data_IF_351826205491
#
_entry.id   IF_351826205491
#
_cell.length_a   1.000
_cell.length_b   1.000
_cell.length_c   1.000
_cell.angle_alpha   90.00
_cell.angle_beta   90.00
_cell.angle_gamma   90.00
#
_symmetry.space_group_name_H-M   'P 1'
#
loop_
_entity.id
_entity.type
_entity.pdbx_description
1 polymer ?
#
# COMPACT_ATOMS: atom_id res chain seq x y z
N UNK A 1 15.99 6.12 -0.61
CA UNK A 1 16.90 6.51 0.01
C UNK A 1 16.01 6.87 1.80
N UNK A 2 16.45 6.02 2.56
CA UNK A 2 16.76 6.35 3.92
C UNK A 2 17.61 5.83 4.88
N UNK A 3 18.88 6.90 4.94
CA UNK A 3 19.85 6.62 6.03
C UNK A 3 20.20 8.36 6.27
N UNK A 4 19.93 8.43 7.48
CA UNK A 4 20.64 8.67 8.88
C UNK A 4 20.03 8.63 9.66
N UNK A 5 18.73 8.57 10.17
CA UNK A 5 18.27 8.84 11.74
C UNK A 5 18.52 7.38 12.12
N UNK A 6 18.77 6.16 11.74
CA UNK A 6 19.19 5.32 12.45
C UNK A 6 20.36 4.95 13.65
N UNK A 7 21.25 6.05 13.65
CA UNK A 7 22.21 6.26 14.63
C UNK A 7 22.08 6.91 15.76
N UNK A 8 21.24 7.93 15.56
CA UNK A 8 20.67 8.91 16.87
C UNK A 8 19.47 8.49 17.23
N UNK A 9 18.47 7.48 17.33
CA UNK A 9 17.43 7.07 17.85
C UNK A 9 17.30 6.18 18.89
N UNK A 10 16.77 6.28 20.15
CA UNK A 10 16.68 4.70 21.00
C UNK A 10 16.00 3.64 20.21
N UNK A 11 16.31 2.62 21.05
CA UNK A 11 14.92 1.47 20.44
C UNK A 11 13.65 1.30 20.46
N UNK A 12 13.22 2.60 21.26
CA UNK A 12 11.54 2.58 20.89
C UNK A 12 11.32 3.04 19.78
N UNK A 13 11.85 4.06 19.50
CA UNK A 13 11.94 4.93 17.88
C UNK A 13 12.39 3.93 16.91
N UNK A 14 13.14 3.26 16.79
CA UNK A 14 13.37 2.71 16.07
C UNK A 14 12.56 1.27 15.26
N UNK A 15 12.14 0.62 16.54
CA UNK A 15 10.63 0.11 16.82
C UNK A 15 9.55 0.79 15.64
N UNK A 16 9.51 2.20 15.98
CA UNK A 16 8.36 2.84 15.37
C UNK A 16 8.98 3.24 13.97
N UNK A 17 9.48 3.21 13.83
CA UNK A 17 10.09 3.35 12.30
C UNK A 17 9.95 2.35 11.58
N UNK A 18 10.22 0.88 12.22
CA UNK A 18 9.48 0.10 11.16
C UNK A 18 8.53 -0.87 11.10
N UNK A 19 7.82 0.05 12.11
CA UNK A 19 5.92 -0.14 11.87
C UNK A 19 5.44 0.65 10.62
N UNK A 20 6.36 2.17 10.93
CA UNK A 20 5.70 3.21 9.45
C UNK A 20 6.37 2.67 8.48
N UNK A 21 7.37 1.97 8.06
CA UNK A 21 7.69 1.34 6.77
C UNK A 21 6.84 0.23 6.40
N UNK A 22 6.11 -0.53 7.19
CA UNK A 22 5.12 -1.37 7.37
C UNK A 22 3.65 -0.98 6.45
N UNK A 23 2.98 0.08 7.09
CA UNK A 23 2.15 0.55 6.95
C UNK A 23 2.37 1.48 5.75
N UNK A 24 3.59 1.77 5.19
CA UNK A 24 3.82 2.81 3.87
C UNK A 24 3.90 1.45 3.16
N UNK A 25 4.70 0.56 2.99
CA UNK A 25 4.69 -0.81 2.13
C UNK A 25 3.17 -0.87 1.39
N UNK A 26 2.38 -1.24 2.12
CA UNK A 26 0.75 -1.30 2.28
C UNK A 26 0.33 -0.29 1.27
N UNK A 27 0.67 0.67 1.85
CA UNK A 27 0.05 2.33 1.47
C UNK A 27 -0.19 2.15 0.33
N UNK A 28 1.84 2.29 -0.47
CA UNK A 28 2.09 1.83 -1.63
C UNK A 28 1.33 0.75 -2.42
N UNK A 29 1.15 -0.22 -2.23
CA UNK A 29 0.81 -1.70 -2.59
C UNK A 29 -0.85 -1.20 -2.95
N UNK A 30 -1.68 -0.37 -2.01
CA UNK A 30 -3.03 0.27 -2.24
C UNK A 30 -3.42 1.18 -3.20
N UNK A 31 -1.96 1.59 -3.39
CA UNK A 31 -1.98 3.10 -4.58
C UNK A 31 -1.33 2.38 -5.54
N UNK A 32 -0.77 1.57 -5.97
CA UNK A 32 -0.20 0.79 -7.25
C UNK A 32 -1.37 0.61 -8.26
N UNK A 33 -2.24 -0.30 -6.92
CA UNK A 33 -3.67 -1.16 -7.19
C UNK A 33 -4.43 -0.17 -8.23
N UNK A 34 -5.25 0.80 -7.27
CA UNK A 34 -5.68 1.94 -7.98
C UNK A 34 -5.24 2.25 -8.93
N UNK A 35 -3.94 3.09 -9.15
CA UNK A 35 -3.24 3.46 -10.25
C UNK A 35 -3.29 2.60 -11.74
N UNK A 36 -3.02 0.84 -11.29
CA UNK A 36 -3.08 0.14 -12.13
C UNK A 36 -4.37 -0.25 -13.04
N UNK A 37 -5.52 -0.20 -12.01
CA UNK A 37 -7.10 0.09 -12.03
C UNK A 37 -7.03 1.25 -13.70
N UNK A 38 -6.86 2.15 -13.03
CA UNK A 38 -7.23 3.08 -13.60
C UNK A 38 -6.68 3.78 -15.31
N UNK A 39 -5.47 2.81 -14.90
CA UNK A 39 -4.52 2.74 -16.57
C UNK A 39 -5.32 1.43 -17.30
N UNK A 40 -5.55 0.25 -16.79
CA UNK A 40 -6.48 -0.47 -17.40
C UNK A 40 -7.42 0.34 -18.17
N UNK A 41 -8.22 0.77 -17.46
CA UNK A 41 -9.96 1.61 -17.63
C UNK A 41 -9.28 2.58 -19.06
N UNK A 42 -8.14 3.36 -18.81
CA UNK A 42 -7.64 4.01 -20.03
C UNK A 42 -7.14 4.04 -21.07
N UNK A 43 -6.86 2.45 -20.84
CA UNK A 43 -6.47 1.59 -22.51
C UNK A 43 -7.54 1.20 -22.90
N UNK A 44 -8.66 1.01 -22.51
CA UNK A 44 -10.16 0.18 -23.02
C UNK A 44 -10.64 1.37 -23.95
N UNK A 45 -10.52 3.16 -23.85
CA UNK A 45 -10.57 4.37 -24.42
C UNK A 45 -10.33 4.45 -25.57
N UNK A 46 -8.89 3.57 -26.45
CA UNK A 46 -8.39 3.15 -27.34
C UNK A 46 -8.23 1.60 -28.26
N UNK A 47 -8.72 1.07 -27.27
CA UNK A 47 -8.88 -0.60 -27.17
C UNK A 47 -10.22 -0.94 -27.06
N UNK A 48 -11.33 -0.98 -28.25
CA UNK A 48 -12.57 -1.04 -28.37
C UNK A 48 -13.26 -2.53 -28.25
N UNK A 49 -11.75 -3.69 -28.99
CA UNK A 49 -12.25 -4.84 -29.14
C UNK A 49 -12.71 -5.78 -27.65
N UNK A 50 -13.76 -6.45 -27.91
CA UNK A 50 -14.44 -7.61 -27.14
C UNK A 50 -13.30 -8.38 -26.43
N UNK A 51 -12.54 -8.99 -26.72
CA UNK A 51 -11.30 -9.59 -25.72
C UNK A 51 -10.61 -8.50 -25.26
N UNK A 52 -10.36 -6.96 -25.73
CA UNK A 52 -9.86 -5.94 -25.07
C UNK A 52 -10.26 -5.91 -23.75
N UNK A 53 -11.76 -5.85 -23.70
CA UNK A 53 -12.71 -5.49 -22.88
C UNK A 53 -12.43 -6.64 -21.67
N UNK A 54 -12.70 -7.96 -22.04
CA UNK A 54 -12.74 -8.90 -21.25
C UNK A 54 -11.47 -8.77 -20.31
N UNK A 55 -10.20 -8.77 -20.99
CA UNK A 55 -8.91 -8.84 -20.04
C UNK A 55 -8.82 -7.38 -19.12
N UNK A 56 -9.27 -6.67 -19.50
CA UNK A 56 -9.23 -5.16 -18.95
C UNK A 56 -10.09 -5.31 -17.57
N UNK A 57 -11.33 -5.84 -18.35
CA UNK A 57 -12.12 -6.61 -17.17
C UNK A 57 -11.46 -7.60 -15.97
N UNK A 58 -11.01 -8.27 -16.37
CA UNK A 58 -10.39 -9.16 -15.83
C UNK A 58 -9.07 -8.55 -14.63
N UNK A 59 -8.15 -7.79 -15.17
CA UNK A 59 -7.12 -7.33 -14.75
C UNK A 59 -7.87 -5.64 -13.35
N UNK A 60 -8.76 -5.43 -13.76
CA UNK A 60 -9.06 -4.83 -12.83
C UNK A 60 -9.79 -5.12 -11.33
N UNK A 61 -10.41 -6.42 -11.66
CA UNK A 61 -10.84 -7.08 -10.61
C UNK A 61 -9.76 -7.64 -9.70
N UNK A 62 -8.54 -7.81 -10.44
CA UNK A 62 -7.49 -8.58 -9.62
C UNK A 62 -6.80 -7.37 -9.07
N UNK A 63 -6.73 -6.28 -9.21
CA UNK A 63 -6.57 -5.08 -8.73
C UNK A 63 -7.26 -4.42 -7.23
N UNK A 64 -8.76 -4.68 -7.46
CA UNK A 64 -9.51 -4.67 -6.76
C UNK A 64 -9.50 -5.56 -5.50
N UNK A 65 -9.05 -7.04 -5.70
CA UNK A 65 -9.05 -7.73 -4.98
C UNK A 65 -7.24 -7.56 -3.70
N UNK A 66 -6.75 -6.91 -4.75
CA UNK A 66 -5.53 -6.79 -4.49
C UNK A 66 -5.49 -5.19 -2.86
N UNK A 67 -6.48 -4.18 -3.39
CA UNK A 67 -7.26 -3.56 -2.49
C UNK A 67 -7.82 -3.86 -1.03
N UNK A 68 -8.60 -5.34 -1.33
CA UNK A 68 -9.44 -5.56 -0.21
C UNK A 68 -8.63 -6.30 0.30
N UNK A 69 -7.60 -7.12 0.32
CA UNK A 69 -6.23 -7.84 0.73
C UNK A 69 -5.96 -6.96 1.77
N UNK A 70 -5.17 -5.54 1.38
CA UNK A 70 -4.10 -4.55 2.25
C UNK A 70 -5.26 -3.82 2.77
N UNK A 71 -6.86 -3.25 2.31
CA UNK A 71 -7.78 -2.69 3.59
C UNK A 71 -7.59 -3.79 4.69
N UNK A 72 -7.62 -5.25 4.85
CA UNK A 72 -7.79 -6.32 6.10
C UNK A 72 -6.50 -6.48 6.62
N UNK A 73 -5.01 -6.02 6.33
CA UNK A 73 -3.88 -5.92 6.39
C UNK A 73 -3.73 -4.86 7.14
N UNK A 74 -3.79 -3.30 6.71
CA UNK A 74 -3.44 -2.11 7.33
C UNK A 74 -3.94 -1.67 8.75
N UNK A 75 -5.08 -2.38 8.78
CA UNK A 75 -6.00 -2.38 10.15
C UNK A 75 -5.29 -2.85 11.49
N UNK A 76 -4.65 -3.91 11.79
CA UNK A 76 -3.76 -4.59 12.61
C UNK A 76 -2.60 -3.60 12.82
N UNK A 77 -2.01 -3.32 11.63
CA UNK A 77 -0.38 -2.64 11.29
C UNK A 77 -0.52 -1.01 11.78
N UNK A 78 -2.22 -0.37 11.68
CA UNK A 78 -1.87 0.84 11.90
C UNK A 78 -1.99 0.49 13.31
N UNK A 79 -2.93 -0.28 14.23
CA UNK A 79 -3.06 -0.01 15.45
C UNK A 79 -1.55 -0.34 16.06
N UNK A 80 -0.67 -1.21 15.83
CA UNK A 80 0.29 -1.34 16.07
C UNK A 80 1.95 -0.28 16.15
N UNK A 81 1.74 0.23 14.99
CA UNK A 81 1.95 1.80 14.59
C UNK A 81 1.69 2.76 15.93
N UNK A 82 0.59 3.02 15.47
CA UNK A 82 -0.16 4.02 17.11
C UNK A 82 0.23 3.65 18.39
N UNK A 83 0.76 2.32 18.67
CA UNK A 83 0.75 2.10 20.19
C UNK A 83 2.62 2.11 20.36
N UNK A 84 3.45 1.67 19.41
CA UNK A 84 4.74 2.42 19.02
C UNK A 84 5.23 3.27 19.46
N UNK A 85 4.13 4.26 18.36
CA UNK A 85 4.53 6.18 18.29
C UNK A 85 4.36 6.78 19.65
N UNK A 86 3.12 5.95 20.51
CA UNK A 86 3.41 6.51 22.40
C UNK A 86 4.25 5.98 22.87
N UNK A 87 5.14 4.88 22.54
CA UNK A 87 6.02 4.44 23.78
C UNK A 87 7.48 4.92 22.73
N UNK A 88 7.26 5.45 21.53
CA UNK A 88 8.50 6.56 21.59
C UNK A 88 8.58 7.69 22.22
N UNK A 89 7.44 8.58 22.36
CA UNK A 89 7.19 9.61 22.71
C UNK A 89 6.65 10.23 23.91
N UNK A 90 6.00 9.02 24.33
CA UNK A 90 6.06 9.03 25.53
C UNK A 90 6.73 8.78 26.55
#
# INVERSE_FOLDING_TARGET
MGEPARSSVGKPASRFIKSAHAVQDLLGIHQDAIQAERHVRQFLKYSTSVRAGFVAGRMAERQRQRCRNVSKEIKPLFKALLKRGKQAWE
#
